data_IF_605656943989
#
_entry.id   IF_605656943989
#
_cell.length_a   1.000
_cell.length_b   1.000
_cell.length_c   1.000
_cell.angle_alpha   90.00
_cell.angle_beta   90.00
_cell.angle_gamma   90.00
#
_symmetry.space_group_name_H-M   'P 1'
#
loop_
_entity.id
_entity.type
_entity.pdbx_description
1 polymer ?
#
# COMPACT_ATOMS: atom_id res chain seq x y z
N UNK A 1 -5.47 11.66 32.75
CA UNK A 1 -6.60 12.39 32.05
C UNK A 1 -7.16 11.36 30.58
N UNK A 2 -7.01 10.67 30.20
CA UNK A 2 -7.68 9.99 29.03
C UNK A 2 -9.21 10.66 28.80
N UNK A 3 -8.65 11.49 27.35
CA UNK A 3 -10.08 12.25 26.67
C UNK A 3 -11.29 11.14 26.51
N UNK A 4 -12.54 10.94 27.47
CA UNK A 4 -13.39 9.98 27.62
C UNK A 4 -14.38 10.93 26.42
N UNK A 5 -13.94 11.74 25.89
CA UNK A 5 -14.90 12.87 24.84
C UNK A 5 -14.54 11.87 23.54
N UNK A 6 -16.28 11.77 23.20
CA UNK A 6 -16.01 10.68 21.58
C UNK A 6 -15.47 11.47 20.67
N UNK A 7 -15.83 12.60 20.78
CA UNK A 7 -15.22 13.95 19.91
C UNK A 7 -13.65 13.26 19.47
N UNK A 8 -13.26 13.55 20.40
CA UNK A 8 -11.36 13.57 21.12
C UNK A 8 -10.97 12.05 20.08
N UNK A 9 -11.96 11.32 20.44
CA UNK A 9 -11.52 10.00 20.36
C UNK A 9 -11.84 9.69 19.29
N UNK A 10 -12.52 9.96 18.48
CA UNK A 10 -12.65 9.97 16.75
C UNK A 10 -11.65 10.90 16.05
N UNK A 11 -10.95 12.04 16.74
CA UNK A 11 -10.25 12.97 15.88
C UNK A 11 -8.95 11.93 15.93
N UNK A 12 -8.76 11.69 17.39
CA UNK A 12 -7.56 10.79 17.36
C UNK A 12 -7.24 9.04 16.44
N UNK A 13 -8.81 8.56 16.37
CA UNK A 13 -8.39 7.41 15.27
C UNK A 13 -8.36 8.12 13.93
N UNK A 14 -8.84 9.23 13.42
CA UNK A 14 -8.76 9.75 12.01
C UNK A 14 -7.40 10.12 11.63
N UNK A 15 -6.82 10.75 12.81
CA UNK A 15 -5.11 11.20 12.73
C UNK A 15 -4.44 9.93 12.35
N UNK A 16 -4.89 8.76 13.51
CA UNK A 16 -3.75 7.72 13.09
C UNK A 16 -4.29 6.89 11.66
N UNK A 17 -5.70 7.14 11.49
CA UNK A 17 -5.81 6.10 9.97
C UNK A 17 -4.77 7.35 8.85
N UNK A 18 -4.98 8.35 9.00
CA UNK A 18 -4.29 9.24 7.65
C UNK A 18 -2.52 9.07 7.83
N UNK A 19 -2.00 8.44 9.36
CA UNK A 19 -0.81 8.40 9.57
C UNK A 19 -0.61 7.00 8.48
N UNK A 20 -1.42 6.22 8.70
CA UNK A 20 -1.42 4.81 8.13
C UNK A 20 -1.20 4.82 6.29
N UNK A 21 -2.52 5.44 5.73
CA UNK A 21 -2.38 5.84 5.10
C UNK A 21 -1.28 6.43 4.27
N UNK A 22 -0.51 7.53 4.93
CA UNK A 22 0.67 8.17 4.32
C UNK A 22 1.76 6.76 4.64
N UNK A 23 2.19 6.07 5.38
CA UNK A 23 3.02 4.82 5.62
C UNK A 23 2.78 3.86 4.21
N UNK A 24 1.02 3.44 4.01
CA UNK A 24 0.94 2.64 2.89
C UNK A 24 1.17 3.32 1.41
N UNK A 25 1.33 4.63 1.38
CA UNK A 25 1.38 5.38 -0.06
C UNK A 25 3.06 5.38 -0.12
N UNK A 26 4.06 5.68 0.80
CA UNK A 26 5.24 5.47 0.36
C UNK A 26 5.43 4.03 0.15
N UNK A 27 5.20 3.00 1.10
CA UNK A 27 5.66 1.79 0.39
C UNK A 27 4.93 1.07 -0.45
N UNK A 28 3.80 1.79 -1.32
CA UNK A 28 3.60 1.51 -2.74
C UNK A 28 4.49 1.93 -3.30
N UNK A 29 4.35 3.01 -3.20
CA UNK A 29 6.07 3.85 -4.15
C UNK A 29 6.90 3.24 -4.48
N UNK A 30 7.07 2.83 -3.40
CA UNK A 30 8.39 2.23 -3.59
C UNK A 30 8.59 0.78 -3.99
N UNK A 31 7.42 0.15 -3.78
CA UNK A 31 6.97 -1.49 -4.36
C UNK A 31 7.13 -1.03 -5.86
N UNK A 32 6.21 0.18 -6.38
CA UNK A 32 6.20 -0.18 -7.95
C UNK A 32 7.72 0.67 -8.46
N UNK A 33 8.55 1.50 -7.67
CA UNK A 33 9.72 1.83 -8.07
C UNK A 33 10.72 0.27 -8.30
N UNK A 34 10.46 -0.88 -7.22
CA UNK A 34 11.46 -1.76 -6.87
C UNK A 34 10.70 -2.96 -8.55
N UNK A 35 9.55 -3.05 -8.55
CA UNK A 35 8.52 -3.67 -10.13
C UNK A 35 9.27 -3.23 -11.31
N UNK A 36 9.29 -1.67 -11.70
CA UNK A 36 9.81 -1.54 -12.59
C UNK A 36 11.04 -1.60 -12.56
N UNK A 37 12.23 -1.93 -12.23
CA UNK A 37 13.37 -2.51 -11.88
C UNK A 37 13.51 -3.45 -11.95
N UNK A 38 13.11 -4.49 -11.80
CA UNK A 38 13.08 -6.13 -11.76
C UNK A 38 12.21 -6.47 -12.94
N UNK A 39 11.24 -5.50 -13.39
CA UNK A 39 10.67 -5.58 -15.22
C UNK A 39 12.16 -5.03 -16.42
N UNK A 40 13.24 -4.18 -15.78
CA UNK A 40 13.72 -3.73 -16.56
C UNK A 40 15.46 -4.70 -16.68
N UNK A 41 15.53 -5.45 -15.39
CA UNK A 41 16.08 -6.68 -15.16
C UNK A 41 15.98 -8.08 -15.45
N UNK A 42 14.82 -8.21 -15.98
CA UNK A 42 14.03 -9.24 -16.46
C UNK A 42 14.77 -9.01 -17.86
N UNK A 43 13.87 -7.92 -18.77
CA UNK A 43 14.37 -7.51 -19.99
C UNK A 43 15.98 -8.18 -20.14
N UNK A 44 16.90 -7.16 -19.82
CA UNK A 44 18.59 -7.33 -20.02
C UNK A 44 18.36 -8.71 -20.00
N UNK A 45 18.09 -9.55 -18.84
CA UNK A 45 18.50 -10.67 -18.73
C UNK A 45 18.06 -11.86 -19.83
N UNK A 46 16.41 -11.29 -20.42
CA UNK A 46 16.32 -12.08 -21.53
C UNK A 46 17.21 -11.47 -22.97
N UNK A 47 17.33 -10.66 -23.08
CA UNK A 47 18.20 -10.15 -23.99
C UNK A 47 19.95 -10.91 -23.98
N UNK A 48 20.21 -11.22 -22.48
CA UNK A 48 21.78 -11.52 -22.44
C UNK A 48 21.04 -13.36 -22.91
N UNK A 49 20.01 -13.74 -22.42
CA UNK A 49 19.98 -15.22 -22.34
C UNK A 49 19.88 -15.68 -24.82
N UNK A 50 18.93 -14.59 -25.29
CA UNK A 50 18.40 -14.59 -26.45
C UNK A 50 20.31 -14.34 -27.19
N UNK A 51 21.39 -13.45 -26.72
CA UNK A 51 22.91 -13.55 -27.36
C UNK A 51 23.64 -14.65 -26.80
N UNK A 52 23.35 -15.10 -25.92
CA UNK A 52 24.34 -16.21 -25.57
C UNK A 52 24.14 -17.00 -24.33
N UNK A 53 23.03 -18.29 -24.37
CA UNK A 53 22.30 -18.55 -23.78
C UNK A 53 22.85 -19.76 -22.78
N UNK A 54 23.25 -18.92 -21.21
CA UNK A 54 23.26 -19.92 -20.27
C UNK A 54 22.76 -20.60 -18.82
N UNK A 55 23.23 -21.72 -18.06
CA UNK A 55 22.12 -21.98 -17.28
C UNK A 55 21.82 -21.10 -16.21
N UNK A 56 23.46 -20.00 -16.21
CA UNK A 56 23.43 -19.21 -15.03
C UNK A 56 22.06 -18.30 -15.26
N UNK A 57 22.54 -17.54 -16.49
CA UNK A 57 20.92 -16.58 -16.73
C UNK A 57 20.04 -16.95 -16.91
N UNK A 58 19.54 -18.09 -16.81
CA UNK A 58 17.91 -18.89 -16.63
C UNK A 58 17.67 -19.17 -15.48
N UNK A 59 18.81 -19.22 -14.29
CA UNK A 59 18.83 -19.29 -12.83
C UNK A 59 17.95 -18.00 -12.99
N UNK A 60 19.00 -16.80 -12.86
CA UNK A 60 18.60 -15.40 -12.77
C UNK A 60 17.38 -14.80 -13.33
N UNK A 61 16.83 -15.12 -14.56
CA UNK A 61 15.45 -15.16 -15.08
C UNK A 61 14.41 -15.47 -14.25
N UNK A 62 14.78 -16.77 -13.56
CA UNK A 62 13.87 -17.64 -12.72
C UNK A 62 13.75 -16.85 -11.44
N UNK A 63 14.35 -16.31 -10.93
CA UNK A 63 14.68 -15.63 -9.67
C UNK A 63 14.32 -14.21 -9.91
N UNK A 64 14.13 -13.12 -11.04
CA UNK A 64 13.74 -11.96 -11.15
C UNK A 64 12.14 -12.30 -11.52
N UNK A 65 11.85 -13.28 -11.68
CA UNK A 65 10.36 -14.16 -12.25
C UNK A 65 9.27 -14.02 -10.89
N UNK A 66 10.31 -14.47 -10.03
CA UNK A 66 9.84 -14.99 -8.51
C UNK A 66 9.59 -13.80 -7.82
N UNK A 67 10.93 -12.83 -7.71
CA UNK A 67 10.78 -11.32 -7.50
C UNK A 67 9.72 -10.76 -7.75
N UNK A 68 9.51 -10.49 -8.86
CA UNK A 68 8.40 -9.61 -9.51
C UNK A 68 7.33 -10.08 -9.57
N UNK A 69 6.37 -11.38 -9.25
CA UNK A 69 5.27 -11.95 -9.00
C UNK A 69 5.42 -11.35 -7.29
N UNK A 70 6.24 -11.84 -6.38
CA UNK A 70 6.10 -11.34 -4.74
C UNK A 70 6.06 -10.05 -4.63
N UNK A 71 7.13 -9.00 -5.46
CA UNK A 71 6.86 -7.30 -5.53
C UNK A 71 5.01 -6.90 -6.16
N UNK A 72 4.24 -8.02 -6.78
CA UNK A 72 3.19 -7.80 -7.40
C UNK A 72 2.53 -8.40 -6.11
N UNK A 73 2.30 -9.21 -5.82
CA UNK A 73 1.46 -9.42 -4.54
C UNK A 73 1.56 -8.44 -3.16
N UNK A 74 2.62 -7.85 -2.58
CA UNK A 74 3.33 -6.93 -2.04
C UNK A 74 2.52 -6.21 -2.01
N UNK A 75 2.59 -5.18 -3.60
CA UNK A 75 1.61 -3.80 -4.32
C UNK A 75 0.35 -4.13 -3.93
N UNK A 76 -0.73 -5.59 -4.44
CA UNK A 76 -2.02 -5.53 -4.03
C UNK A 76 -2.40 -6.00 -2.96
N UNK A 77 -1.31 -6.23 -1.44
CA UNK A 77 -2.02 -6.29 -0.70
C UNK A 77 -2.02 -4.64 0.38
N UNK A 78 -0.79 -4.17 -0.23
CA UNK A 78 -1.08 -2.96 0.36
C UNK A 78 -1.74 -1.83 -0.15
N UNK A 79 -2.63 -1.93 -1.22
CA UNK A 79 -4.07 -1.58 -2.20
C UNK A 79 -5.13 -1.98 -1.46
N UNK A 80 -5.07 -3.11 -1.41
CA UNK A 80 -6.67 -3.67 -0.08
C UNK A 80 -6.36 -3.20 1.39
N UNK A 81 -5.21 -3.22 2.19
CA UNK A 81 -5.59 -2.16 2.97
C UNK A 81 -5.60 -0.72 3.18
N UNK A 82 -4.83 -0.35 2.02
CA UNK A 82 -5.34 0.92 1.87
C UNK A 82 -6.70 1.59 1.71
N UNK A 83 -7.33 0.29 0.67
CA UNK A 83 -8.78 0.73 0.69
C UNK A 83 -9.38 0.81 1.66
N UNK A 84 -9.23 -0.49 2.39
CA UNK A 84 -10.09 -0.76 4.05
C UNK A 84 -9.84 0.70 4.95
N UNK A 85 -8.34 1.12 5.05
CA UNK A 85 -8.46 2.38 5.57
C UNK A 85 -9.07 3.52 5.02
N UNK A 86 -9.31 3.48 3.60
CA UNK A 86 -10.39 5.02 2.88
C UNK A 86 -11.85 4.60 3.61
N UNK A 87 -11.99 3.35 3.09
CA UNK A 87 -13.79 3.35 3.96
C UNK A 87 -13.76 3.55 4.97
N UNK A 88 -12.75 3.26 6.52
CA UNK A 88 -12.95 3.61 7.49
C UNK A 88 -13.23 5.14 8.08
N UNK A 89 -12.23 5.98 7.33
CA UNK A 89 -11.96 6.81 7.22
C UNK A 89 -12.91 7.84 6.89
N UNK A 90 -14.01 7.46 5.96
CA UNK A 90 -14.96 7.93 5.56
C UNK A 90 -16.24 7.64 6.40
N UNK A 91 -16.29 6.73 7.26
CA UNK A 91 -17.04 6.45 7.85
C UNK A 91 -16.81 7.25 9.29
N UNK A 92 -15.85 7.52 9.73
CA UNK A 92 -15.45 8.90 10.71
C UNK A 92 -15.64 9.94 10.23
N UNK A 93 -15.01 10.30 8.98
CA UNK A 93 -15.72 11.90 8.88
C UNK A 93 -17.02 12.05 8.77
N UNK A 94 -18.17 11.32 8.20
CA UNK A 94 -19.44 11.40 8.20
C UNK A 94 -20.10 11.38 9.50
N UNK A 95 -19.18 10.41 10.33
CA UNK A 95 -19.78 10.62 12.04
C UNK A 95 -19.38 11.67 12.70
N UNK A 96 -18.19 12.47 12.31
CA UNK A 96 -17.67 13.52 12.84
C UNK A 96 -18.66 15.03 12.24
N UNK A 97 -18.79 14.72 11.12
CA UNK A 97 -19.92 15.81 10.66
C UNK A 97 -21.64 15.54 10.27
N UNK A 98 -21.73 14.43 11.17
CA UNK A 98 -23.22 14.62 11.69
C UNK A 98 -23.91 15.83 12.42
N UNK A 99 -25.21 16.42 12.12
CA UNK A 99 -25.21 17.22 12.95
C UNK A 99 -25.73 16.90 14.10
N UNK A 100 -24.85 17.32 15.71
CA UNK A 100 -24.90 17.15 16.89
C UNK A 100 -26.99 18.14 16.80
N UNK A 101 -27.78 17.06 17.11
CA UNK A 101 -28.97 17.34 17.46
C UNK A 101 -29.23 18.55 18.30
N UNK A 102 -29.83 19.59 17.66
CA UNK A 102 -30.14 20.85 18.77
C UNK A 102 -31.10 19.64 19.88
N UNK A 103 -30.83 19.71 21.30
CA UNK A 103 -31.54 19.25 22.00
C UNK A 103 -31.70 20.96 23.07
N UNK A 104 -32.70 21.84 22.03
CA UNK A 104 -33.93 22.58 22.37
C UNK A 104 -35.01 22.07 22.65
N UNK A 105 -34.94 21.71 24.07
CA UNK A 105 -36.20 21.48 24.75
C UNK A 105 -36.07 21.90 26.38
#
# INVERSE_FOLDING_TARGET
MTSDDPFQVMMAERYAIVAKLTELNSAHLSREGRRAGVEFEMERCRENIAAAPTPELKAQLSELEREHSEVIAQARRIEAEREALIEQLEDIVNRLNAPHGDTQT
#
